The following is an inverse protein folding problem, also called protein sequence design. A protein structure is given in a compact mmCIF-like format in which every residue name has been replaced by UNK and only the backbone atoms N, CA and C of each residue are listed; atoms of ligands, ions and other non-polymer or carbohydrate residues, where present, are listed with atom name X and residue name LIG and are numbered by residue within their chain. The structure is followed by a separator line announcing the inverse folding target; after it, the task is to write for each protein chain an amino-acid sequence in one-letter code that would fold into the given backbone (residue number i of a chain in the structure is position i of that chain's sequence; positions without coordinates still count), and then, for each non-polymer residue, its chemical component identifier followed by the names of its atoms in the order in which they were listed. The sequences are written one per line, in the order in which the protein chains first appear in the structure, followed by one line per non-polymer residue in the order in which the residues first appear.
data_IF_102722551083
#
_entry.id   IF_102722551083
#
_cell.length_a   1.000
_cell.length_b   1.000
_cell.length_c   1.000
_cell.angle_alpha   90.00
_cell.angle_beta   90.00
_cell.angle_gamma   90.00
#
_symmetry.space_group_name_H-M   'P 1'
#
loop_
_entity.id
_entity.type
_entity.pdbx_description
1 polymer ?
#
# COMPACT_ATOMS: atom_id res chain seq x y z
N UNK A 1 0.85 -16.71 -1.93
CA UNK A 1 0.36 -17.43 -0.82
C UNK A 1 -0.23 -18.52 -1.15
N UNK A 2 0.14 -19.90 -1.27
CA UNK A 2 -0.84 -21.14 -1.03
C UNK A 2 -0.99 -21.38 0.33
N UNK A 3 -2.40 -20.60 0.81
CA UNK A 3 -2.79 -21.63 2.02
C UNK A 3 -3.05 -22.93 1.42
N UNK A 4 -2.55 -24.24 2.33
CA UNK A 4 -3.25 -25.36 2.02
C UNK A 4 -4.31 -25.12 2.04
N UNK A 5 -4.77 -26.24 0.54
CA UNK A 5 -6.27 -25.97 0.24
C UNK A 5 -7.29 -26.53 1.27
N UNK A 6 -7.45 -25.28 2.19
CA UNK A 6 -8.36 -25.69 3.63
C UNK A 6 -10.35 -25.71 3.13
N UNK A 7 -9.98 -24.63 1.98
CA UNK A 7 -11.70 -24.73 1.73
C UNK A 7 -11.84 -23.22 2.13
N UNK A 8 -10.90 -22.14 2.59
CA UNK A 8 -11.71 -20.95 3.00
C UNK A 8 -11.18 -19.98 2.62
N UNK A 9 -10.53 -20.02 1.68
CA UNK A 9 -10.49 -19.39 0.29
C UNK A 9 -11.88 -19.25 -0.63
N UNK A 10 -12.11 -20.17 -0.58
CA UNK A 10 -14.05 -20.74 -1.30
C UNK A 10 -14.97 -20.26 -0.17
N UNK A 11 -14.73 -20.38 1.04
CA UNK A 11 -15.71 -19.28 1.97
C UNK A 11 -15.93 -18.32 2.17
N UNK A 12 -14.57 -17.68 1.71
CA UNK A 12 -14.55 -15.95 1.65
C UNK A 12 -14.50 -15.74 0.14
N UNK A 13 -15.18 -16.36 -0.80
CA UNK A 13 -14.81 -15.74 -2.25
C UNK A 13 -13.83 -15.59 -3.16
N UNK A 14 -12.68 -16.17 -2.22
CA UNK A 14 -11.05 -15.23 -2.71
C UNK A 14 -10.60 -16.38 -3.60
N UNK A 15 -10.86 -17.51 -3.86
CA UNK A 15 -10.47 -18.18 -4.92
C UNK A 15 -11.03 -18.30 -6.33
N UNK A 16 -10.20 -18.29 -7.14
CA UNK A 16 -9.86 -17.75 -8.68
C UNK A 16 -9.80 -16.09 -8.60
N UNK A 17 -9.92 -15.25 -7.54
CA UNK A 17 -10.25 -14.10 -7.87
C UNK A 17 -9.36 -13.13 -7.73
N UNK A 18 -8.91 -12.34 -7.90
CA UNK A 18 -7.98 -11.09 -7.36
C UNK A 18 -6.49 -11.41 -8.10
N UNK A 19 -5.23 -11.22 -7.36
CA UNK A 19 -3.84 -11.69 -7.58
C UNK A 19 -3.16 -12.04 -6.19
N UNK A 20 -3.77 -11.28 -5.40
CA UNK A 20 -2.88 -11.80 -3.95
C UNK A 20 -2.94 -12.95 -3.40
N UNK A 21 -3.89 -13.71 -2.90
CA UNK A 21 -4.69 -14.80 -2.62
C UNK A 21 -4.84 -15.71 -3.77
N UNK A 22 -5.20 -15.40 -4.71
CA UNK A 22 -5.56 -16.63 -5.77
C UNK A 22 -4.23 -17.80 -6.08
N UNK A 23 -4.98 -18.89 -5.68
CA UNK A 23 -4.00 -20.18 -6.08
C UNK A 23 -4.13 -20.82 -7.41
N UNK A 24 -5.28 -20.46 -8.10
CA UNK A 24 -5.33 -20.95 -9.75
C UNK A 24 -4.72 -20.54 -10.62
N UNK A 25 -3.34 -20.75 -11.24
CA UNK A 25 -2.37 -20.74 -11.96
C UNK A 25 -2.65 -19.75 -12.88
N UNK A 26 -3.99 -20.43 -13.51
CA UNK A 26 -4.59 -19.85 -14.88
C UNK A 26 -5.47 -18.54 -14.80
N UNK A 27 -6.38 -18.21 -13.72
CA UNK A 27 -6.95 -17.19 -13.29
C UNK A 27 -5.78 -16.29 -12.71
N UNK A 28 -4.75 -16.45 -11.93
CA UNK A 28 -4.05 -15.44 -11.79
C UNK A 28 -3.72 -14.69 -12.10
N UNK A 29 -2.75 -15.38 -13.16
CA UNK A 29 -2.06 -15.37 -14.55
C UNK A 29 -2.59 -13.97 -15.38
N UNK A 30 -4.31 -14.60 -15.88
CA UNK A 30 -4.62 -13.75 -17.09
C UNK A 30 -4.98 -12.40 -15.56
N UNK A 31 -5.46 -12.52 -14.09
CA UNK A 31 -5.76 -11.14 -13.37
C UNK A 31 -4.85 -10.56 -13.51
N UNK A 32 -3.81 -11.08 -12.91
CA UNK A 32 -2.36 -10.46 -13.03
C UNK A 32 -1.63 -9.96 -14.15
N UNK A 33 -1.95 -10.36 -15.52
CA UNK A 33 -1.69 -9.60 -16.66
C UNK A 33 -2.15 -8.52 -16.88
N UNK A 34 -3.56 -8.46 -16.83
CA UNK A 34 -5.06 -7.36 -17.03
C UNK A 34 -4.35 -6.18 -15.61
N UNK A 35 -4.09 -6.52 -14.80
CA UNK A 35 -3.89 -5.57 -13.71
C UNK A 35 -2.57 -4.89 -13.77
N UNK A 36 -1.69 -5.57 -14.50
CA UNK A 36 -0.42 -4.99 -14.78
C UNK A 36 -0.90 -3.82 -15.91
N UNK A 37 -1.18 -4.04 -16.93
CA UNK A 37 -2.04 -3.68 -18.19
C UNK A 37 -2.40 -2.17 -17.62
N UNK A 38 -3.78 -2.16 -16.20
CA UNK A 38 -4.40 -1.21 -15.96
C UNK A 38 -3.41 -0.12 -15.02
N UNK A 39 -2.76 -0.67 -14.33
CA UNK A 39 -1.81 -0.29 -13.56
C UNK A 39 -0.52 0.50 -13.99
N UNK A 40 0.58 0.08 -14.69
CA UNK A 40 1.62 0.41 -15.29
C UNK A 40 1.17 1.45 -16.13
N UNK A 41 0.51 2.19 -16.65
CA UNK A 41 0.37 3.67 -17.36
C UNK A 41 0.17 4.34 -16.59
N UNK A 42 -0.76 4.19 -15.31
CA UNK A 42 -1.22 5.18 -14.09
C UNK A 42 0.51 5.80 -13.42
N UNK A 43 0.65 4.24 -13.13
CA UNK A 43 2.56 4.61 -12.81
C UNK A 43 3.18 5.42 -13.13
N UNK A 44 3.23 6.06 -14.07
CA UNK A 44 3.70 6.48 -15.21
C UNK A 44 3.53 8.21 -15.42
N UNK A 45 2.83 8.41 -14.53
CA UNK A 45 1.93 9.96 -15.05
C UNK A 45 1.84 10.45 -13.87
N UNK A 46 1.83 11.83 -13.68
CA UNK A 46 1.63 12.37 -12.75
C UNK A 46 0.57 12.31 -11.84
N UNK A 47 -0.70 11.84 -12.01
CA UNK A 47 -1.73 11.62 -11.17
C UNK A 47 -1.67 11.11 -9.63
N UNK A 48 -0.41 9.67 -9.72
CA UNK A 48 -0.20 9.46 -8.12
C UNK A 48 -0.19 10.50 -7.16
N UNK A 49 1.09 11.57 -7.73
CA UNK A 49 1.55 12.17 -6.91
C UNK A 49 1.05 13.63 -7.17
N UNK A 50 -0.01 13.96 -7.78
CA UNK A 50 -1.16 15.17 -7.82
C UNK A 50 -2.14 14.63 -6.50
N UNK A 51 -2.42 13.09 -6.83
CA UNK A 51 -3.48 13.15 -5.43
C UNK A 51 -2.68 13.27 -3.98
N UNK A 52 -1.44 13.00 -3.95
CA UNK A 52 -1.05 12.81 -3.06
C UNK A 52 -0.79 13.88 -2.48
N UNK A 53 -0.34 15.42 -3.50
CA UNK A 53 -0.07 16.36 -2.72
C UNK A 53 -1.35 17.01 -3.02
N UNK A 54 -2.55 16.59 -3.09
CA UNK A 54 -4.11 16.91 -2.83
C UNK A 54 -4.45 16.81 -1.62
N UNK A 55 -3.94 15.45 -1.00
CA UNK A 55 -4.59 14.58 -0.08
C UNK A 55 -3.74 15.35 1.19
N UNK A 56 -2.74 15.53 1.03
CA UNK A 56 -1.73 16.26 2.26
C UNK A 56 -1.95 17.70 2.43
N UNK A 57 -2.24 17.89 1.17
CA UNK A 57 -2.74 19.43 1.97
C UNK A 57 -3.87 19.54 2.81
N UNK A 58 -4.84 18.95 2.08
CA UNK A 58 -6.29 18.89 3.12
C UNK A 58 -5.48 18.39 5.03
N UNK A 59 -5.04 17.14 4.49
CA UNK A 59 -4.42 16.85 6.14
C UNK A 59 -3.65 17.36 6.93
N UNK A 60 -2.83 18.55 6.12
CA UNK A 60 -1.76 19.33 6.88
C UNK A 60 -2.32 20.36 7.14
N UNK A 61 -3.16 21.12 6.39
CA UNK A 61 -4.33 22.21 6.84
C UNK A 61 -5.49 22.08 8.22
N UNK A 62 -5.59 20.50 8.08
CA UNK A 62 -6.30 20.17 9.46
C UNK A 62 -5.33 19.93 10.79
N UNK A 63 -4.61 19.50 10.47
CA UNK A 63 -3.04 19.56 11.52
C UNK A 63 -3.26 20.95 12.03
N UNK A 64 -2.39 21.63 11.40
CA UNK A 64 -2.41 23.50 11.43
C UNK A 64 -3.31 23.96 12.58
N UNK A 65 -4.68 23.68 11.65
CA UNK A 65 -5.96 23.97 12.19
C UNK A 65 -6.25 23.10 14.50
N UNK A 66 -5.98 22.38 14.01
CA UNK A 66 -5.71 21.65 15.61
C UNK A 66 -5.17 21.72 16.51
N UNK A 67 -3.66 23.22 16.22
CA UNK A 67 -3.11 23.53 16.88
C UNK A 67 -3.60 24.26 18.21
N UNK A 68 -3.18 24.41 19.24
CA UNK A 68 -3.65 25.10 20.35
C UNK A 68 -2.77 26.55 19.92
N UNK A 69 -3.91 27.48 20.64
CA UNK A 69 -3.74 28.58 19.84
C UNK A 69 -2.63 29.72 20.64
N UNK A 70 -1.95 29.03 21.88
CA UNK A 70 -0.39 29.01 22.57
C UNK A 70 0.76 28.22 22.10
N UNK A 71 0.75 27.61 21.45
CA UNK A 71 1.39 26.87 20.53
C UNK A 71 1.69 26.44 19.36
N UNK A 72 3.14 26.38 18.77
CA UNK A 72 3.25 26.77 17.28
C UNK A 72 2.90 25.55 16.74
N UNK A 73 2.89 23.89 17.49
CA UNK A 73 3.23 22.43 17.36
C UNK A 73 1.60 22.18 17.84
N UNK A 74 1.71 20.68 17.08
CA UNK A 74 0.73 19.86 17.40
C UNK A 74 0.71 18.68 17.32
N UNK A 75 0.22 17.84 18.57
CA UNK A 75 0.71 16.35 18.65
C UNK A 75 -0.49 15.98 18.34
N UNK A 76 -0.44 14.87 17.23
CA UNK A 76 -0.88 13.32 16.65
C UNK A 76 -0.76 12.03 16.83
N UNK A 77 -1.09 11.34 16.87
CA UNK A 77 -0.96 9.70 16.38
C UNK A 77 -1.19 9.83 14.65
N UNK A 78 0.23 10.07 13.92
CA UNK A 78 0.29 9.46 12.70
C UNK A 78 -0.37 9.19 11.96
N UNK A 79 0.23 7.39 12.80
CA UNK A 79 -0.84 6.02 12.13
C UNK A 79 -1.97 6.00 11.84
N UNK A 80 -2.94 6.72 12.35
CA UNK A 80 -4.22 6.82 12.60
C UNK A 80 -5.02 7.77 11.53
N UNK A 81 -3.80 8.88 11.64
CA UNK A 81 -4.22 10.11 10.01
C UNK A 81 -3.66 9.45 8.61
N UNK A 82 -2.55 8.63 8.81
CA UNK A 82 -2.14 7.79 7.50
C UNK A 82 -3.15 7.04 7.00
N UNK A 83 -3.70 5.64 8.00
CA UNK A 83 -4.46 5.02 7.61
C UNK A 83 -5.64 5.65 6.38
N UNK A 84 -5.88 6.59 7.25
CA UNK A 84 -6.84 7.31 6.42
C UNK A 84 -6.70 7.76 5.02
N UNK A 85 -5.55 8.29 5.17
CA UNK A 85 -4.81 9.01 3.48
C UNK A 85 -4.99 8.22 3.19
N UNK A 86 -3.52 7.03 3.05
CA UNK A 86 -3.48 5.91 2.38
C UNK A 86 -4.92 5.38 1.63
N UNK A 87 -6.09 5.53 2.54
CA UNK A 87 -7.47 4.82 2.08
C UNK A 87 -8.21 5.48 0.97
N UNK A 88 -7.81 7.10 1.18
CA UNK A 88 -8.38 8.04 0.51
C UNK A 88 -7.28 8.11 -0.94
N UNK A 89 -6.06 7.73 -0.99
CA UNK A 89 -5.55 7.77 -1.76
C UNK A 89 -5.76 6.53 -2.61
N UNK A 90 -6.17 5.38 -2.45
CA UNK A 90 -6.03 4.12 -3.15
C UNK A 90 -7.19 4.24 -3.84
N UNK A 91 -8.54 4.84 -2.79
CA UNK A 91 -9.90 5.31 -3.49
C UNK A 91 -9.81 6.14 -5.11
N UNK A 92 -8.64 6.95 -4.57
CA UNK A 92 -8.98 8.01 -5.82
C UNK A 92 -7.89 7.17 -6.68
N UNK A 93 -7.42 6.30 -7.07
CA UNK A 93 -6.27 5.64 -7.69
C UNK A 93 -7.19 4.89 -8.24
N UNK A 94 -7.86 3.83 -7.68
CA UNK A 94 -8.88 2.78 -7.97
C UNK A 94 -9.98 3.35 -8.77
N UNK A 95 -11.04 4.42 -8.19
CA UNK A 95 -12.10 4.78 -8.77
C UNK A 95 -12.22 5.99 -9.40
N UNK A 96 -11.36 6.91 -9.58
CA UNK A 96 -11.27 7.84 -8.88
C UNK A 96 -12.17 8.97 -8.34
N UNK A 97 -12.54 8.80 -6.80
CA UNK A 97 -13.15 9.56 -6.19
C UNK A 97 -12.78 9.40 -4.45
N UNK A 98 -12.53 10.51 -3.58
CA UNK A 98 -12.30 10.17 -2.74
C UNK A 98 -13.46 9.81 -1.93
N UNK A 99 -12.72 9.12 -0.78
CA UNK A 99 -13.75 8.66 0.36
C UNK A 99 -14.16 9.46 1.22
N UNK A 100 -13.25 10.40 1.61
CA UNK A 100 -13.12 11.68 2.12
C UNK A 100 -12.93 11.28 4.41
N UNK A 101 -12.16 10.29 4.32
CA UNK A 101 -12.18 9.63 5.56
C UNK A 101 -11.15 10.39 6.29
N UNK A 102 -10.23 11.39 5.69
CA UNK A 102 -9.30 12.38 6.21
C UNK A 102 -10.22 13.25 6.87
N UNK A 103 -11.28 13.60 6.01
CA UNK A 103 -12.50 15.17 6.85
C UNK A 103 -13.46 14.23 7.93
N UNK A 104 -13.78 13.01 8.17
CA UNK A 104 -14.50 12.59 8.33
C UNK A 104 -13.83 12.39 9.94
N UNK A 105 -11.99 11.96 9.90
CA UNK A 105 -11.89 11.59 11.09
C UNK A 105 -11.17 13.16 11.96
N UNK A 106 -10.80 14.51 11.00
CA UNK A 106 -10.97 15.44 11.67
C UNK A 106 -12.73 16.24 12.30
N UNK A 107 -13.49 15.79 11.49
CA UNK A 107 -14.38 16.37 12.11
C UNK A 107 -15.01 15.49 13.85
N UNK A 108 -14.36 14.18 13.60
CA UNK A 108 -14.85 13.36 14.66
C UNK A 108 -13.63 14.08 16.02
N UNK A 109 -12.42 14.54 15.93
CA UNK A 109 -11.64 15.06 16.57
C UNK A 109 -12.35 16.43 17.11
N UNK A 110 -13.20 17.38 16.14
CA UNK A 110 -13.64 18.50 16.34
C UNK A 110 -15.25 18.34 17.10
N UNK A 111 -15.65 17.27 16.95
CA UNK A 111 -17.01 17.22 17.39
C UNK A 111 -17.64 17.85 16.49
N UNK A 112 -17.36 17.89 15.40
CA UNK A 112 -18.53 18.07 13.97
C UNK A 112 -19.56 17.13 13.57
N UNK A 113 -20.91 17.71 12.58
CA UNK A 113 -21.16 16.45 12.32
C UNK A 113 -20.83 15.64 11.23
N UNK A 114 -20.97 14.67 11.40
CA UNK A 114 -20.43 13.80 9.77
C UNK A 114 -21.76 13.68 9.14
N UNK A 115 -21.49 13.51 7.33
CA UNK A 115 -22.69 13.20 6.37
C UNK A 115 -22.52 11.24 6.54
N UNK A 116 -23.82 10.84 6.29
CA UNK A 116 -23.77 9.72 5.88
C UNK A 116 -22.78 9.05 5.16
N UNK A 117 -22.44 10.14 3.97
CA UNK A 117 -21.36 9.14 2.82
C UNK A 117 -20.06 9.16 3.53
N UNK A 118 -19.60 9.93 4.14
CA UNK A 118 -18.69 9.72 5.37
C UNK A 118 -18.43 8.63 6.36
N UNK A 119 -19.58 8.66 6.94
CA UNK A 119 -19.59 7.56 7.58
C UNK A 119 -19.40 6.03 7.09
N UNK A 120 -20.27 5.78 5.85
CA UNK A 120 -20.08 4.55 5.30
C UNK A 120 -19.07 4.36 4.63
N UNK A 121 -18.33 5.43 4.00
CA UNK A 121 -16.67 5.79 3.93
C UNK A 121 -15.67 4.80 5.22
N UNK A 122 -16.15 5.53 6.42
CA UNK A 122 -15.16 4.97 7.37
C UNK A 122 -15.32 3.04 7.55
N UNK A 123 -16.88 3.23 7.61
CA UNK A 123 -17.22 1.68 7.79
C UNK A 123 -16.68 0.74 6.33
N UNK A 124 -16.39 1.24 5.40
CA UNK A 124 -15.75 0.60 4.46
C UNK A 124 -14.29 -0.26 4.72
N UNK A 125 -13.49 1.39 5.46
CA UNK A 125 -11.79 1.47 5.59
C UNK A 125 -12.03 0.12 6.96
N UNK A 126 -13.35 0.51 7.66
CA UNK A 126 -12.47 -0.20 8.85
C UNK A 126 -13.12 -1.68 8.40
N UNK A 127 -13.91 -2.28 7.58
CA UNK A 127 -14.16 -3.54 7.13
C UNK A 127 -12.45 -4.19 6.51
N UNK A 128 -11.62 -3.19 5.86
CA UNK A 128 -10.53 -3.44 5.41
C UNK A 128 -9.29 -4.03 6.32
N UNK A 129 -9.62 -2.86 7.21
CA UNK A 129 -8.72 -3.40 8.86
C UNK A 129 -9.06 -4.97 9.57
N UNK A 130 -10.43 -4.92 9.57
CA UNK A 130 -10.96 -5.78 9.78
C UNK A 130 -10.23 -7.45 9.25
N UNK A 131 -10.36 -7.25 7.66
CA UNK A 131 -9.53 -7.95 7.20
C UNK A 131 -8.08 -8.51 7.43
N UNK A 132 -7.87 -6.90 7.36
CA UNK A 132 -6.09 -7.50 7.78
C UNK A 132 -6.06 -7.78 9.11
N UNK A 133 -6.38 -7.50 9.98
CA UNK A 133 -6.55 -7.87 11.39
C UNK A 133 -6.44 -9.53 11.95
N UNK A 134 -7.70 -9.64 11.06
CA UNK A 134 -7.89 -10.80 11.21
C UNK A 134 -7.71 -12.38 9.94
N UNK A 135 -6.90 -11.57 9.58
CA UNK A 135 -6.75 -12.60 7.59
C UNK A 135 -6.00 -13.84 8.66
N UNK A 136 -5.43 -14.40 10.04
CA UNK A 136 -5.04 -15.39 10.57
C UNK A 136 -5.49 -16.47 10.66
N UNK A 137 -7.22 -16.06 10.58
CA UNK A 137 -8.39 -17.12 10.31
C UNK A 137 -8.64 -17.66 9.17
N UNK A 138 -7.66 -17.37 8.11
CA UNK A 138 -7.50 -18.18 6.70
C UNK A 138 -6.59 -19.06 7.27
N UNK A 139 -5.44 -19.34 7.82
CA UNK A 139 -4.62 -20.87 8.43
C UNK A 139 -5.63 -21.49 9.00
N UNK A 140 -6.58 -21.70 9.82
CA UNK A 140 -7.26 -22.40 10.78
C UNK A 140 -7.18 -23.39 10.50
N UNK A 141 -7.23 -24.72 10.62
CA UNK A 141 -7.52 -25.87 10.02
C UNK A 141 -9.28 -26.30 9.69
N UNK A 142 -9.28 -26.88 8.95
CA UNK A 142 -10.99 -27.22 8.66
C UNK A 142 -11.55 -27.97 10.05
N UNK A 143 -10.45 -28.83 10.63
CA UNK A 143 -11.25 -29.54 11.57
C UNK A 143 -11.58 -28.20 13.12
N UNK A 144 -10.08 -27.69 12.71
CA UNK A 144 -10.74 -26.29 14.36
C UNK A 144 -11.71 -25.21 14.39
N UNK A 145 -12.65 -25.00 12.92
CA UNK A 145 -13.19 -23.93 12.77
C UNK A 145 -14.69 -24.15 13.28
N UNK A 146 -15.56 -25.39 13.51
CA UNK A 146 -16.57 -26.14 14.35
C UNK A 146 -16.69 -25.72 16.01
N UNK A 147 -15.18 -25.34 16.40
CA UNK A 147 -15.06 -24.76 17.82
C UNK A 147 -15.85 -23.37 18.20
N UNK A 148 -16.65 -23.45 18.99
CA UNK A 148 -17.30 -22.14 19.27
C UNK A 148 -17.08 -20.73 18.95
N UNK A 149 -15.46 -20.39 19.45
CA UNK A 149 -14.92 -19.62 19.48
C UNK A 149 -14.34 -19.24 17.76
N UNK A 150 -13.67 -20.14 17.32
CA UNK A 150 -13.25 -19.75 16.05
C UNK A 150 -14.37 -19.76 15.05
N UNK A 151 -15.68 -20.15 15.55
CA UNK A 151 -16.83 -20.00 15.19
C UNK A 151 -17.23 -19.27 14.61
N UNK A 152 -17.22 -18.32 15.84
CA UNK A 152 -17.47 -17.04 15.84
C UNK A 152 -16.69 -15.45 15.18
N UNK A 153 -15.70 -16.03 15.39
CA UNK A 153 -14.37 -15.12 14.55
C UNK A 153 -14.68 -15.84 13.23
N UNK A 154 -14.60 -16.67 12.25
CA UNK A 154 -15.10 -16.75 10.81
C UNK A 154 -15.95 -16.36 10.56
N UNK A 155 -17.68 -16.46 11.68
CA UNK A 155 -18.96 -15.78 11.18
C UNK A 155 -18.68 -14.55 10.78
N UNK A 156 -17.82 -13.93 11.55
CA UNK A 156 -17.53 -12.47 11.81
C UNK A 156 -17.00 -12.34 10.54
N UNK A 157 -16.14 -12.99 10.57
CA UNK A 157 -15.11 -12.30 9.28
C UNK A 157 -15.74 -12.60 7.81
N UNK A 158 -16.89 -13.41 7.76
CA UNK A 158 -17.47 -13.94 6.74
C UNK A 158 -18.75 -12.57 6.53
N UNK A 159 -19.51 -11.72 7.56
CA UNK A 159 -20.27 -10.86 7.61
C UNK A 159 -19.32 -9.79 7.15
N UNK A 160 -17.92 -9.75 7.45
CA UNK A 160 -17.03 -8.35 7.10
C UNK A 160 -16.55 -8.09 5.72
N UNK A 161 -16.27 -9.60 5.25
CA UNK A 161 -15.92 -9.81 3.75
C UNK A 161 -17.36 -9.78 2.86
N UNK A 162 -18.81 -10.06 3.26
CA UNK A 162 -19.45 -9.59 2.36
C UNK A 162 -20.21 -8.06 2.20
N UNK A 163 -19.73 -7.75 3.21
CA UNK A 163 -19.80 -6.13 3.56
C UNK A 163 -19.31 -5.65 2.58
N UNK A 164 -18.02 -5.82 2.91
CA UNK A 164 -16.65 -5.49 1.48
C UNK A 164 -16.79 -5.77 -0.08
N UNK A 165 -17.30 -7.08 -0.07
CA UNK A 165 -17.81 -7.80 -1.61
C UNK A 165 -18.87 -6.48 -2.25
N UNK A 166 -20.28 -6.46 -0.95
CA UNK A 166 -21.08 -5.82 -1.45
C UNK A 166 -21.03 -4.32 -2.19
N UNK A 167 -19.99 -3.35 -1.15
CA UNK A 167 -19.81 -2.60 -1.54
C UNK A 167 -18.88 -2.01 -2.98
N UNK A 168 -18.00 -3.20 -3.36
CA UNK A 168 -17.19 -3.26 -4.26
C UNK A 168 -18.08 -3.52 -5.36
N UNK A 169 -19.01 -4.41 -5.47
CA UNK A 169 -19.67 -4.58 -6.51
C UNK A 169 -20.72 -3.47 -6.89
N UNK A 170 -21.20 -3.14 -5.92
CA UNK A 170 -22.20 -1.55 -6.37
C UNK A 170 -20.94 -0.52 -6.85
N UNK A 171 -19.60 -0.11 -6.43
CA UNK A 171 -19.05 0.54 -7.28
C UNK A 171 -18.91 -0.15 -8.69
N UNK A 172 -18.18 -1.10 -9.37
CA UNK A 172 -18.71 -1.64 -10.65
C UNK A 172 -19.81 -1.87 -11.34
N UNK A 173 -20.57 -1.49 -10.64
CA UNK A 173 -21.70 -1.80 -11.21
C UNK A 173 -22.23 0.15 -11.53
N UNK A 174 -22.16 0.56 -10.79
CA UNK A 174 -22.32 2.36 -11.00
C UNK A 174 -21.07 2.45 -12.07
N UNK A 175 -19.95 2.49 -11.74
CA UNK A 175 -19.04 2.47 -13.13
C UNK A 175 -19.49 2.14 -14.39
N UNK A 176 -20.06 0.80 -14.47
CA UNK A 176 -20.59 -0.01 -15.71
C UNK A 176 -22.14 1.69 -16.24
N UNK A 177 -22.72 1.92 -14.94
CA UNK A 177 -23.65 2.81 -15.47
C UNK A 177 -23.82 3.63 -15.81
N UNK A 178 -22.87 4.35 -15.42
CA UNK A 178 -22.22 5.50 -15.91
C UNK A 178 -21.40 5.45 -17.34
N UNK A 179 -20.72 4.87 -17.51
CA UNK A 179 -19.98 5.08 -19.29
C UNK A 179 -21.31 4.35 -19.71
N UNK A 180 -22.66 3.54 -19.63
CA UNK A 180 -23.62 3.13 -20.42
C UNK A 180 -24.21 4.54 -20.96
N UNK A 181 -24.49 5.80 -20.03
CA UNK A 181 -25.28 6.25 -19.93
C UNK A 181 -24.33 7.61 -20.34
N UNK A 182 -22.95 7.53 -20.80
CA UNK A 182 -22.30 9.01 -21.25
C UNK A 182 -22.35 9.44 -23.07
N UNK A 183 -22.64 10.47 -23.06
CA UNK A 183 -22.71 10.32 -24.61
C UNK A 183 -21.20 10.43 -25.22
N UNK A 184 -20.47 10.40 -24.96
CA UNK A 184 -19.07 10.06 -25.48
C UNK A 184 -18.59 8.97 -24.55
N UNK A 185 -18.02 7.65 -24.80
CA UNK A 185 -17.36 7.20 -23.84
C UNK A 185 -15.94 7.17 -24.09
N UNK A 186 -15.47 7.84 -25.03
CA UNK A 186 -14.07 7.98 -25.31
C UNK A 186 -13.50 8.96 -24.45
N UNK A 187 -14.62 9.86 -24.74
CA UNK A 187 -14.45 10.94 -23.86
C UNK A 187 -14.55 10.93 -22.21
N UNK A 188 -15.23 9.87 -22.01
CA UNK A 188 -15.60 9.55 -20.36
C UNK A 188 -14.28 8.92 -19.87
N UNK A 189 -13.56 7.97 -20.64
CA UNK A 189 -12.54 6.86 -20.13
C UNK A 189 -11.50 8.05 -20.34
N UNK A 190 -11.28 9.10 -21.24
CA UNK A 190 -10.02 9.62 -20.84
C UNK A 190 -10.30 10.64 -19.92
N UNK A 191 -11.22 11.25 -19.60
CA UNK A 191 -11.53 11.44 -18.28
C UNK A 191 -11.53 11.00 -16.75
N UNK A 192 -11.96 9.92 -16.91
CA UNK A 192 -12.24 9.05 -15.72
C UNK A 192 -10.49 8.52 -15.00
N UNK A 193 -9.87 7.81 -16.45
CA UNK A 193 -8.54 7.21 -16.45
C UNK A 193 -8.16 7.18 -14.85
N UNK A 194 -8.84 5.97 -14.57
CA UNK A 194 -8.45 4.95 -13.15
C UNK A 194 -8.35 4.05 -13.39
N UNK A 195 -7.94 2.96 -12.18
CA UNK A 195 -7.48 1.74 -12.34
C UNK A 195 -9.48 0.79 -12.89
N UNK A 196 -10.36 0.82 -12.26
CA UNK A 196 -11.56 0.18 -12.36
C UNK A 196 -11.88 0.49 -13.86
N UNK A 197 -11.68 1.83 -14.31
CA UNK A 197 -12.32 2.02 -15.65
C UNK A 197 -11.28 1.33 -16.56
N UNK A 198 -9.81 1.03 -16.43
CA UNK A 198 -8.85 0.95 -16.69
C UNK A 198 -9.35 -1.08 -17.15
N UNK A 199 -9.84 -1.61 -16.21
CA UNK A 199 -9.74 -2.72 -15.67
C UNK A 199 -11.40 -3.59 -16.72
N UNK A 200 -12.30 -2.65 -16.56
CA UNK A 200 -13.68 -2.80 -17.26
C UNK A 200 -13.36 -2.77 -18.39
N UNK A 201 -12.52 -1.95 -19.60
CA UNK A 201 -12.55 -1.71 -21.09
C UNK A 201 -10.99 -2.60 -21.56
N UNK A 202 -10.44 -3.45 -20.48
CA UNK A 202 -9.03 -4.09 -21.12
C UNK A 202 -9.81 -4.99 -21.66
N UNK A 203 -9.31 -5.78 -23.36
CA UNK A 203 -9.77 -6.29 -24.24
C UNK A 203 -11.15 -6.59 -24.23
N UNK A 204 -11.31 -5.03 -24.21
CA UNK A 204 -12.91 -4.80 -24.96
C UNK A 204 -12.61 -3.59 -26.57
N UNK A 205 -13.51 -3.60 -26.89
CA UNK A 205 -13.15 -2.49 -28.08
C UNK A 205 -13.20 -0.83 -27.72
N UNK A 206 -13.24 -0.98 -26.45
CA UNK A 206 -12.69 0.72 -26.40
C UNK A 206 -11.68 0.35 -25.21
N UNK A 207 -10.51 -1.14 -25.01
CA UNK A 207 -9.11 -0.22 -25.03
C UNK A 207 -7.92 0.56 -25.94
N UNK A 208 -7.62 1.10 -25.47
CA UNK A 208 -6.95 2.00 -26.39
C UNK A 208 -5.39 1.38 -25.99
N UNK A 209 -5.48 0.21 -26.04
CA UNK A 209 -3.69 -0.77 -26.18
C UNK A 209 -4.03 -2.20 -26.07
N UNK A 210 -5.15 -2.44 -27.04
CA UNK A 210 -5.13 -4.08 -27.14
C UNK A 210 -3.76 -4.46 -27.56
N UNK A 211 -3.48 -5.68 -26.94
CA UNK A 211 -2.56 -6.45 -27.08
C UNK A 211 -3.10 -7.40 -28.09
N UNK A 212 -2.40 -8.07 -29.10
CA UNK A 212 -2.79 -7.83 -30.44
C UNK A 212 -1.60 -9.74 -30.20
N UNK A 213 -0.25 -9.62 -29.74
CA UNK A 213 0.44 -10.56 -29.58
C UNK A 213 0.41 -11.68 -28.25
N UNK A 214 -0.45 -11.32 -27.27
CA UNK A 214 -0.33 -11.89 -26.41
C UNK A 214 -0.90 -13.68 -26.41
N UNK A 215 -1.02 -14.69 -25.43
CA UNK A 215 -2.05 -15.61 -25.56
C UNK A 215 -3.24 -15.19 -25.46
N UNK A 216 -3.88 -15.99 -26.39
CA UNK A 216 -5.51 -16.19 -26.18
C UNK A 216 -5.87 -15.95 -25.34
N UNK A 217 -5.65 -16.79 -24.22
CA UNK A 217 -6.37 -17.01 -22.85
C UNK A 217 -6.17 -15.66 -22.38
N UNK A 218 -4.96 -14.57 -22.67
CA UNK A 218 -5.29 -13.67 -22.09
C UNK A 218 -6.10 -12.00 -22.49
N UNK A 219 -6.62 -13.07 -23.73
CA UNK A 219 -7.36 -11.60 -24.63
C UNK A 219 -8.47 -11.24 -24.65
N UNK A 220 -9.42 -12.10 -23.37
CA UNK A 220 -10.61 -11.90 -23.16
C UNK A 220 -10.77 -10.82 -21.88
N UNK A 221 -12.17 -9.98 -22.13
CA UNK A 221 -12.45 -9.14 -21.14
C UNK A 221 -12.86 -9.70 -20.03
N UNK A 222 -12.09 -8.82 -18.36
CA UNK A 222 -12.63 -9.25 -17.02
C UNK A 222 -14.10 -9.49 -16.86
N UNK A 223 -14.67 -10.48 -16.16
CA UNK A 223 -15.72 -10.88 -15.61
C UNK A 223 -15.82 -9.83 -14.57
N UNK A 224 -17.17 -9.50 -14.11
CA UNK A 224 -17.44 -8.21 -12.38
C UNK A 224 -16.88 -8.99 -11.34
N UNK A 225 -16.69 -10.55 -11.32
CA UNK A 225 -16.42 -10.85 -10.49
C UNK A 225 -14.80 -10.82 -10.29
N UNK A 226 -13.83 -11.55 -11.17
CA UNK A 226 -12.39 -11.08 -11.53
C UNK A 226 -11.98 -9.34 -10.94
N UNK A 227 -12.94 -8.56 -11.51
CA UNK A 227 -12.63 -7.09 -11.14
C UNK A 227 -13.09 -6.63 -9.72
N UNK A 228 -13.81 -7.04 -8.91
CA UNK A 228 -14.00 -7.15 -7.80
C UNK A 228 -12.77 -8.14 -7.10
N UNK A 229 -12.19 -8.81 -7.01
CA UNK A 229 -11.20 -10.01 -6.57
C UNK A 229 -10.06 -9.13 -7.02
N UNK A 230 -9.79 -8.03 -7.92
CA UNK A 230 -8.68 -7.03 -8.19
C UNK A 230 -8.45 -5.92 -7.69
N UNK A 231 -9.87 -5.09 -7.40
CA UNK A 231 -10.24 -4.25 -6.63
C UNK A 231 -10.22 -4.70 -5.31
N UNK A 232 -10.26 -5.91 -4.70
CA UNK A 232 -10.39 -6.01 -3.63
C UNK A 232 -8.89 -6.35 -3.20
N UNK A 233 -7.93 -6.75 -3.95
CA UNK A 233 -6.30 -6.98 -3.53
C UNK A 233 -5.63 -5.34 -3.20
N UNK A 234 -6.32 -4.58 -4.58
CA UNK A 234 -5.79 -3.19 -4.53
C UNK A 234 -6.17 -2.31 -3.00
N UNK A 235 -7.10 -2.60 -2.46
CA UNK A 235 -7.47 -1.90 -1.65
C UNK A 235 -6.86 -2.56 -0.34
N UNK A 236 -7.13 -3.78 -0.11
CA UNK A 236 -6.10 -4.55 1.13
C UNK A 236 -4.60 -4.39 1.12
N UNK A 237 -3.88 -4.56 -0.01
CA UNK A 237 -2.67 -4.25 -0.39
C UNK A 237 -2.31 -2.83 -0.51
N UNK A 238 -2.90 -1.92 -0.83
CA UNK A 238 -2.47 -0.68 -0.76
C UNK A 238 -2.54 -0.25 0.22
N UNK A 239 -3.34 0.10 1.24
CA UNK A 239 -3.59 0.56 2.30
C UNK A 239 -2.31 0.64 3.46
N UNK A 240 -2.65 -0.12 4.50
CA UNK A 240 -1.67 -0.60 5.56
C UNK A 240 -0.47 -0.81 5.29
N UNK A 241 0.23 -1.39 4.13
CA UNK A 241 1.73 -1.50 3.44
C UNK A 241 2.34 -0.37 3.62
N UNK A 242 1.64 0.60 2.79
CA UNK A 242 2.44 1.85 2.71
C UNK A 242 2.67 2.87 3.85
N UNK A 243 1.69 2.94 4.74
CA UNK A 243 1.04 3.23 6.29
C UNK A 243 2.47 3.00 6.81
N UNK A 244 2.41 1.45 7.62
CA UNK A 244 3.46 0.85 8.08
C UNK A 244 4.76 1.48 7.64
N UNK A 245 5.11 1.26 6.26
CA UNK A 245 6.59 1.76 5.91
C UNK A 245 6.87 3.04 6.73
N UNK A 246 5.99 4.11 5.94
CA UNK A 246 5.96 5.41 6.41
C UNK A 246 6.39 5.48 7.74
N UNK A 247 5.36 5.29 8.76
CA UNK A 247 5.36 5.35 10.23
C UNK A 247 6.81 4.75 10.93
N UNK A 248 7.18 3.72 10.04
CA UNK A 248 8.61 3.39 10.40
C UNK A 248 9.69 3.83 9.82
N UNK A 249 9.87 4.75 9.03
CA UNK A 249 10.35 5.89 8.44
C UNK A 249 10.42 7.08 9.35
N UNK A 250 9.71 7.35 9.40
CA UNK A 250 9.59 8.34 10.45
C UNK A 250 9.97 8.25 12.20
N UNK A 251 9.82 7.26 12.69
CA UNK A 251 10.77 6.22 13.60
C UNK A 251 12.03 6.19 13.62
N UNK A 252 12.71 5.48 12.49
CA UNK A 252 14.03 5.50 12.07
C UNK A 252 14.51 7.01 12.06
N UNK A 253 14.40 8.05 11.46
CA UNK A 253 14.65 9.18 11.00
C UNK A 253 14.38 10.29 12.36
N UNK A 254 13.16 9.98 13.33
CA UNK A 254 13.52 10.57 14.26
C UNK A 254 14.87 10.42 15.30
N UNK A 255 15.08 9.26 15.32
CA UNK A 255 16.15 8.08 16.08
C UNK A 255 17.56 8.61 15.55
N UNK A 256 17.57 9.09 14.37
CA UNK A 256 18.94 8.97 13.54
C UNK A 256 18.93 10.71 12.84
N UNK A 257 19.06 11.77 13.74
CA UNK A 257 19.29 13.10 13.25
C UNK A 257 19.91 13.58 12.03
N UNK A 258 21.17 12.62 12.15
CA UNK A 258 22.06 13.05 10.86
C UNK A 258 21.34 12.44 9.46
N UNK A 259 21.19 11.19 9.58
CA UNK A 259 19.72 10.77 8.21
C UNK A 259 19.05 11.73 8.39
N UNK A 260 18.38 12.45 8.73
CA UNK A 260 17.45 13.17 8.93
C UNK A 260 17.68 14.29 8.34
N UNK A 261 18.57 14.64 8.84
CA UNK A 261 19.36 16.50 8.49
C UNK A 261 20.04 15.98 6.80
N UNK A 262 20.49 14.71 5.94
CA UNK A 262 20.86 14.32 4.68
C UNK A 262 19.25 14.87 4.00
N UNK A 263 18.59 13.71 4.50
CA UNK A 263 16.98 13.96 3.98
C UNK A 263 16.44 15.39 3.57
N UNK A 264 16.45 16.44 4.90
CA UNK A 264 15.97 17.35 4.48
C UNK A 264 16.99 17.91 3.62
N UNK A 265 18.29 18.32 3.72
CA UNK A 265 19.38 18.86 2.70
C UNK A 265 19.04 18.99 0.87
N UNK A 266 18.46 17.04 1.07
CA UNK A 266 18.12 17.16 -0.06
C UNK A 266 16.67 17.48 -0.62
N UNK A 267 15.69 17.25 0.07
CA UNK A 267 14.88 17.82 -0.42
C UNK A 267 14.40 19.39 -0.32
N UNK A 268 15.51 20.07 0.45
CA UNK A 268 15.73 21.68 0.38
C UNK A 268 16.72 21.88 -1.31
N UNK A 269 17.24 21.15 -1.95
CA UNK A 269 17.80 21.45 -3.02
C UNK A 269 17.79 21.01 -4.14
N UNK A 270 16.37 20.19 -4.06
CA UNK A 270 15.23 19.90 -5.51
C UNK A 270 14.24 20.96 -5.02
N UNK A 271 13.46 21.50 -4.21
CA UNK A 271 12.94 22.34 -4.41
C UNK A 271 13.05 23.93 -3.83
N UNK A 272 14.28 24.45 -4.12
CA UNK A 272 15.14 25.83 -3.81
C UNK A 272 14.97 26.79 -4.66
N UNK A 273 13.64 26.72 -5.90
CA UNK A 273 13.13 27.70 -6.66
C UNK A 273 11.94 28.03 -6.27
N UNK A 274 11.34 26.79 -5.67
CA UNK A 274 9.92 27.51 -5.18
C UNK A 274 9.69 25.97 -4.35
N UNK A 275 9.82 26.15 -2.99
CA UNK A 275 9.25 25.30 -2.09
C UNK A 275 8.00 25.23 -2.24
N UNK A 276 6.86 25.78 -2.26
CA UNK A 276 5.34 25.25 -1.93
C UNK A 276 4.97 25.00 -3.20
N UNK A 277 5.62 24.69 -4.11
CA UNK A 277 4.74 24.26 -5.44
C UNK A 277 4.86 22.42 -5.69
N UNK A 278 3.43 22.03 -5.73
CA UNK A 278 3.36 20.83 -6.03
C UNK A 278 4.52 20.03 -6.39
N UNK A 279 4.78 18.57 -5.93
CA UNK A 279 6.22 17.41 -6.10
C UNK A 279 5.30 16.93 -7.32
N UNK A 280 6.11 17.07 -8.67
CA UNK A 280 5.81 15.92 -9.64
C UNK A 280 6.28 14.94 -9.71
N UNK A 281 6.05 13.92 -11.06
CA UNK A 281 6.74 12.81 -11.03
C UNK A 281 8.79 13.25 -11.29
N UNK A 282 8.82 14.04 -12.26
CA UNK A 282 10.28 14.53 -12.06
C UNK A 282 10.74 14.82 -11.49
N UNK A 283 10.80 15.21 -10.31
CA UNK A 283 11.21 15.15 -9.09
C UNK A 283 11.26 14.58 -8.42
N UNK A 284 10.20 13.24 -8.66
CA UNK A 284 10.64 12.14 -7.65
C UNK A 284 12.12 11.17 -7.79
N UNK A 285 12.61 11.50 -9.57
CA UNK A 285 13.66 10.70 -9.60
C UNK A 285 15.33 12.09 -8.94
N UNK A 286 15.03 12.68 -8.66
CA UNK A 286 15.90 13.50 -7.85
C UNK A 286 15.99 13.57 -6.46
N UNK A 287 15.08 12.93 -6.01
CA UNK A 287 14.84 11.97 -4.59
C UNK A 287 15.30 10.96 -4.47
N UNK A 288 16.74 11.14 -4.16
CA UNK A 288 17.25 9.42 -4.68
C UNK A 288 17.28 9.33 -2.77
N UNK A 289 18.32 9.84 -2.20
CA UNK A 289 18.18 9.52 -0.62
C UNK A 289 17.09 9.32 0.06
N UNK A 290 16.06 10.11 -0.20
CA UNK A 290 14.72 9.82 0.45
C UNK A 290 14.41 8.36 -0.23
N UNK A 291 14.46 7.43 -1.31
CA UNK A 291 14.39 6.44 -1.54
C UNK A 291 14.97 5.43 -0.88
N UNK A 292 16.75 5.91 -0.78
CA UNK A 292 17.43 5.49 -0.08
C UNK A 292 16.76 4.60 1.12
N UNK A 293 16.19 6.20 2.20
CA UNK A 293 15.57 6.25 3.08
C UNK A 293 14.62 5.24 4.08
N UNK A 294 13.34 5.09 2.66
CA UNK A 294 12.94 4.08 2.42
C UNK A 294 13.01 2.76 2.31
N UNK A 295 14.14 2.45 0.93
CA UNK A 295 14.72 0.98 1.52
C UNK A 295 15.54 0.59 2.44
N UNK A 296 15.86 1.35 3.34
CA UNK A 296 16.51 1.09 4.48
C UNK A 296 15.72 1.09 5.96
N UNK A 297 14.33 1.16 5.87
CA UNK A 297 13.57 1.31 6.55
C UNK A 297 12.73 -0.38 6.22
N UNK A 298 12.65 -0.38 4.60
CA UNK A 298 12.37 -1.53 4.78
C UNK A 298 12.98 -2.82 5.19
N UNK A 299 14.71 -2.28 4.55
CA UNK A 299 15.44 -3.59 5.17
C UNK A 299 15.63 -3.97 6.66
N UNK A 300 15.55 -2.81 7.90
CA UNK A 300 15.36 -3.35 8.68
C UNK A 300 14.37 -3.45 9.59
N UNK A 301 12.99 -2.99 9.14
CA UNK A 301 11.56 -3.20 9.79
C UNK A 301 10.45 -3.72 8.32
N UNK A 302 11.18 -4.59 7.65
CA UNK A 302 9.73 -5.00 6.33
C UNK A 302 8.49 -5.49 6.90
N UNK A 303 7.48 -4.10 6.82
CA UNK A 303 6.23 -4.54 6.92
C UNK A 303 5.56 -6.35 6.34
N UNK A 304 6.09 -6.50 5.38
CA UNK A 304 5.94 -8.18 5.35
C UNK A 304 7.29 -8.83 5.39
N UNK A 305 7.15 -9.60 6.69
CA UNK A 305 8.40 -10.40 6.90
C UNK A 305 8.49 -11.51 6.50
N UNK A 306 7.13 -11.85 6.36
CA UNK A 306 7.62 -13.36 5.71
C UNK A 306 6.30 -13.32 4.68
N UNK A 307 7.11 -14.43 3.28
CA UNK A 307 6.18 -14.88 1.93
C UNK A 307 6.34 -16.44 2.07
N UNK A 308 5.07 -16.97 1.24
CA UNK A 308 4.95 -18.34 1.09
C UNK A 308 4.51 -18.73 -0.06
N UNK A 309 5.44 -19.63 -0.10
CA UNK A 309 5.10 -20.14 -1.76
C UNK A 309 4.92 -21.96 -1.81
N UNK A 310 4.41 -22.07 -2.66
CA UNK A 310 4.44 -23.76 -2.68
C UNK A 310 5.16 -24.01 -4.19
N UNK A 311 5.69 -25.60 -3.96
CA UNK A 311 6.50 -25.87 -5.11
C UNK A 311 5.11 -26.54 -6.38
N UNK A 312 5.49 -25.85 -7.29
CA UNK A 312 4.74 -26.54 -8.68
C UNK A 312 4.72 -28.04 -9.03
N UNK A 313 6.23 -28.14 -8.65
CA UNK A 313 7.04 -29.41 -9.17
C UNK A 313 8.04 -29.59 -8.57
N UNK A 314 8.37 -31.31 -8.53
CA UNK A 314 9.85 -31.49 -8.03
C UNK A 314 11.04 -30.43 -8.05
N UNK A 315 11.45 -30.02 -7.26
CA UNK A 315 13.06 -28.48 -7.50
C UNK A 315 13.83 -29.06 -6.55
N UNK A 316 15.33 -28.66 -6.58
CA UNK A 316 15.82 -28.64 -5.77
C UNK A 316 16.28 -27.43 -5.24
N UNK A 317 16.52 -26.97 -4.11
CA UNK A 317 16.36 -26.43 -3.42
C UNK A 317 17.45 -26.28 -2.25
N UNK A 318 18.39 -25.30 -2.43
CA UNK A 318 19.45 -25.21 -1.01
C UNK A 318 19.88 -26.66 -0.95
N UNK A 319 20.25 -27.18 -1.89
CA UNK A 319 20.85 -28.45 -2.41
C UNK A 319 20.04 -29.66 -2.26
N UNK A 320 19.17 -29.57 -1.55
CA UNK A 320 18.28 -30.85 -1.48
C UNK A 320 16.99 -30.45 -2.53
N UNK A 321 16.60 -32.49 -2.48
CA UNK A 321 15.98 -32.61 -3.73
C UNK A 321 14.13 -32.41 -2.65
N UNK A 322 13.25 -31.26 -3.80
CA UNK A 322 11.87 -31.47 -3.11
C UNK A 322 10.62 -31.60 -3.56
N UNK A 323 9.57 -32.39 -3.04
CA UNK A 323 8.03 -32.90 -3.94
C UNK A 323 7.84 -31.58 -4.31
N UNK A 324 6.95 -31.87 -4.99
CA UNK A 324 5.87 -30.88 -5.81
C UNK A 324 5.32 -30.75 -4.34
N UNK A 325 4.51 -29.33 -4.38
CA UNK A 325 3.68 -29.41 -3.41
C UNK A 325 3.95 -29.06 -1.84
N UNK A 326 5.24 -28.82 -1.90
CA UNK A 326 6.06 -28.47 -0.30
C UNK A 326 5.92 -27.17 -0.39
N UNK A 327 5.06 -26.56 0.78
CA UNK A 327 5.16 -24.97 1.40
C UNK A 327 6.49 -24.61 2.05
N UNK A 328 7.33 -23.25 1.06
CA UNK A 328 8.27 -22.82 1.83
C UNK A 328 7.87 -21.63 2.21
N UNK A 329 8.47 -20.79 3.59
CA UNK A 329 8.29 -19.81 3.86
C UNK A 329 9.44 -19.04 3.96
N UNK A 330 9.52 -18.10 3.14
CA UNK A 330 10.65 -16.84 2.67
C UNK A 330 10.64 -16.05 3.86
N UNK A 331 11.83 -15.83 5.30
CA UNK A 331 11.74 -15.04 5.81
C UNK A 331 12.31 -13.95 5.63
N UNK A 332 11.51 -12.76 5.11
CA UNK A 332 12.01 -11.15 5.05
C UNK A 332 13.35 -10.74 5.31
N UNK A 333 12.55 -10.95 6.41
CA UNK A 333 13.36 -10.31 7.52
C UNK A 333 15.03 -10.64 7.78
N UNK A 334 14.95 -11.50 8.08
CA UNK A 334 15.92 -13.12 8.03
C UNK A 334 17.23 -12.64 7.22
N UNK A 335 16.66 -12.46 5.59
CA UNK A 335 17.26 -12.19 4.57
C UNK A 335 17.56 -10.90 4.19
N UNK A 336 17.27 -9.27 4.82
CA UNK A 336 17.15 -8.33 4.84
C UNK A 336 18.33 -7.53 5.77
N UNK A 337 18.26 -8.80 6.97
CA UNK A 337 19.41 -8.33 8.17
C UNK A 337 20.41 -9.70 8.17
N UNK A 338 20.80 -10.44 7.50
CA UNK A 338 21.85 -11.34 7.41
C UNK A 338 23.08 -10.74 7.64
N UNK A 339 23.58 -11.28 8.33
CA UNK A 339 25.36 -10.37 8.75
C UNK A 339 25.99 -10.47 7.81
N UNK A 340 25.47 -12.60 6.89
CA UNK A 340 26.95 -12.95 5.92
C UNK A 340 26.78 -11.84 4.31
N UNK A 341 25.74 -10.82 4.49
CA UNK A 341 25.49 -9.79 3.06
C UNK A 341 25.42 -8.82 3.97
N UNK A 342 25.62 -8.38 4.88
CA UNK A 342 24.93 -6.55 6.11
C UNK A 342 26.19 -6.64 6.61
N UNK A 343 26.88 -5.82 6.89
CA UNK A 343 27.56 -5.23 8.13
C UNK A 343 26.82 -4.10 8.54
N UNK A 344 27.00 -4.76 10.00
CA UNK A 344 26.04 -3.82 11.08
C UNK A 344 24.77 -4.19 10.79
N UNK A 345 23.87 -5.07 10.61
CA UNK A 345 22.92 -5.81 10.38
C UNK A 345 21.28 -4.65 10.88
N UNK A 346 21.28 -4.21 11.97
CA UNK A 346 20.68 -3.86 12.74
C UNK A 346 20.89 -1.87 12.65
N UNK A 347 21.96 -1.92 12.24
CA UNK A 347 22.41 -0.15 12.33
C UNK A 347 21.43 0.30 11.13
N UNK A 348 20.31 1.21 11.21
CA UNK A 348 19.64 2.02 10.24
C UNK A 348 20.53 3.41 9.57
N UNK A 349 20.77 2.59 7.92
CA UNK A 349 22.06 3.13 7.04
C UNK A 349 21.71 3.61 5.55
N UNK A 350 21.27 4.08 5.52
CA UNK A 350 20.34 4.80 3.95
C UNK A 350 21.68 4.49 3.20
N UNK A 351 23.05 5.06 3.34
CA UNK A 351 24.01 5.30 2.60
C UNK A 351 24.27 3.61 1.72
N UNK A 352 24.05 2.49 2.12
CA UNK A 352 24.08 1.24 1.81
C UNK A 352 22.80 1.26 0.38
N UNK A 353 21.76 2.19 0.11
CA UNK A 353 21.12 2.43 -0.93
C UNK A 353 21.51 3.44 -1.87
N UNK A 354 22.19 4.31 -1.36
CA UNK A 354 22.50 5.74 -1.77
C UNK A 354 24.18 5.77 -2.59
N UNK A 355 24.77 5.68 -1.52
CA UNK A 355 26.35 5.64 -1.74
C UNK A 355 26.62 4.31 -3.40
N UNK A 356 26.82 4.69 -4.40
CA UNK A 356 27.32 3.96 -5.63
C UNK A 356 28.52 2.77 -5.25
N UNK A 357 29.29 2.81 -4.34
CA UNK A 357 30.10 1.56 -4.05
C UNK A 357 29.17 0.47 -3.25
N UNK A 358 28.73 1.13 -1.89
CA UNK A 358 27.83 -0.07 -1.28
C UNK A 358 26.61 -0.55 -2.23
N UNK A 359 26.55 -0.02 -3.16
CA UNK A 359 24.94 -0.71 -4.12
C UNK A 359 25.71 -1.67 -4.98
N UNK A 360 26.78 -1.51 -4.77
CA UNK A 360 27.48 -2.48 -6.14
C UNK A 360 28.31 -3.65 -5.16
N UNK A 361 28.48 -3.69 -4.15
CA UNK A 361 29.14 -4.39 -3.31
C UNK A 361 28.00 -5.37 -2.95
N UNK A 362 26.89 -4.78 -2.84
CA UNK A 362 25.52 -5.30 -2.56
C UNK A 362 24.98 -6.68 -2.91
N UNK A 363 24.77 -7.96 -2.33
CA UNK A 363 24.53 -9.02 -2.70
C UNK A 363 23.28 -8.88 -3.87
N UNK A 364 23.22 -9.53 -4.52
CA UNK A 364 22.40 -9.62 -5.80
C UNK A 364 20.51 -10.15 -5.04
N UNK A 365 20.59 -10.75 -3.81
CA UNK A 365 19.51 -11.90 -3.23
C UNK A 365 19.32 -11.16 -1.87
N UNK A 366 19.78 -10.70 -1.44
CA UNK A 366 20.31 -9.54 0.01
C UNK A 366 19.45 -9.31 0.76
N UNK A 367 18.58 -8.41 -0.48
CA UNK A 367 17.30 -7.39 -0.23
C UNK A 367 15.74 -8.14 -0.85
N UNK A 368 14.84 -7.52 0.04
CA UNK A 368 13.59 -7.86 -0.42
C UNK A 368 12.59 -7.28 -0.05
N UNK A 369 12.46 -6.08 -0.70
CA UNK A 369 11.37 -5.24 -0.56
C UNK A 369 9.78 -4.94 -0.84
N UNK A 370 10.22 -5.92 -2.13
CA UNK A 370 8.69 -6.22 -2.92
C UNK A 370 8.60 -7.42 -3.62
N UNK A 371 9.67 -8.56 -3.01
CA UNK A 371 9.42 -9.87 -3.25
C UNK A 371 10.06 -9.73 -4.90
N UNK A 372 9.76 -10.80 -5.40
CA UNK A 372 10.80 -11.02 -6.12
C UNK A 372 10.04 -12.17 -7.55
N UNK A 373 10.38 -12.77 -8.44
CA UNK A 373 9.38 -13.54 -9.55
C UNK A 373 8.08 -13.07 -9.76
N UNK A 374 7.95 -14.22 -10.47
CA UNK A 374 6.63 -13.54 -11.06
C UNK A 374 5.29 -13.20 -9.76
N UNK A 375 5.67 -13.26 -8.91
CA UNK A 375 4.86 -12.84 -7.64
C UNK A 375 5.47 -11.61 -7.08
N UNK A 376 6.34 -10.76 -8.08
CA UNK A 376 6.73 -9.53 -7.04
C UNK A 376 5.32 -8.17 -6.99
N UNK A 377 5.54 -7.40 -6.26
CA UNK A 377 4.44 -6.60 -5.82
C UNK A 377 4.50 -5.34 -7.23
N UNK A 378 3.14 -5.87 -7.36
CA UNK A 378 2.19 -4.83 -8.27
C UNK A 378 2.38 -3.56 -8.38
N UNK A 379 1.77 -3.12 -6.90
CA UNK A 379 1.99 -1.66 -6.35
C UNK A 379 2.84 -1.00 -5.93
N UNK A 380 4.46 -1.90 -6.66
CA UNK A 380 5.50 -1.18 -6.61
C UNK A 380 6.12 0.12 -6.71
N UNK A 381 5.44 0.62 -7.99
CA UNK A 381 5.97 2.13 -7.97
C UNK A 381 5.22 2.95 -7.59
N UNK A 382 4.30 2.61 -7.39
CA UNK A 382 2.88 3.35 -6.79
C UNK A 382 3.35 3.69 -5.44
N UNK A 383 3.82 2.68 -4.69
CA UNK A 383 4.10 2.72 -3.40
C UNK A 383 5.10 3.89 -2.96
N UNK A 384 6.35 3.49 -4.24
CA UNK A 384 7.38 4.00 -4.01
C UNK A 384 7.22 5.90 -4.53
N UNK A 385 6.42 6.00 -5.25
CA UNK A 385 5.43 7.91 -5.56
C UNK A 385 5.29 8.13 -4.51
N UNK A 386 4.38 7.16 -3.90
CA UNK A 386 3.06 8.08 -2.37
C UNK A 386 4.29 7.87 -1.60
N UNK A 387 5.14 6.92 -0.93
CA UNK A 387 6.21 7.29 0.32
C UNK A 387 7.51 8.52 -0.07
N UNK A 388 7.15 8.53 -1.57
CA UNK A 388 8.66 9.44 -1.78
C UNK A 388 7.92 11.28 -1.77
N UNK A 389 7.06 11.08 -2.27
CA UNK A 389 5.85 12.18 -1.79
C UNK A 389 5.63 12.77 -0.79
N UNK A 390 4.74 11.95 -0.04
CA UNK A 390 4.92 11.99 1.67
C UNK A 390 5.81 12.50 2.54
N UNK A 391 6.89 12.10 1.96
CA UNK A 391 8.48 12.36 3.34
C UNK A 391 9.16 13.31 2.95
N UNK A 392 8.90 13.58 1.54
CA UNK A 392 9.21 15.15 0.67
C UNK A 392 8.35 15.79 1.63
N UNK A 393 6.89 16.28 1.54
CA UNK A 393 5.79 16.99 1.71
C UNK A 393 6.19 17.28 3.40
N UNK A 394 6.06 16.41 3.82
CA UNK A 394 6.39 16.16 5.55
C UNK A 394 7.14 17.37 6.00
N UNK A 395 8.37 16.86 5.85
CA UNK A 395 9.90 16.79 5.83
C UNK A 395 9.69 18.79 5.03
N UNK A 396 9.27 18.71 4.43
CA UNK A 396 9.18 20.06 3.31
C UNK A 396 8.69 21.50 4.62
N UNK A 397 7.48 20.87 4.92
CA UNK A 397 6.23 21.49 5.70
C UNK A 397 6.49 21.77 7.52
N UNK A 398 6.76 20.53 7.90
CA UNK A 398 6.99 20.46 9.29
C UNK A 398 8.55 19.82 9.49
N UNK A 399 8.55 20.18 11.18
CA UNK A 399 10.00 19.53 12.01
C UNK A 399 8.84 18.43 12.33
N UNK A 400 9.63 17.67 12.49
CA UNK A 400 8.70 15.83 12.60
C UNK A 400 9.70 15.50 14.26
N UNK A 401 9.16 15.56 14.73
CA UNK A 401 9.77 14.56 16.72
C UNK A 401 8.56 13.91 17.12
N UNK A 402 9.28 12.88 17.58
CA UNK A 402 8.55 11.90 18.43
C UNK A 402 7.87 12.28 19.67
N UNK A 403 6.70 12.12 20.42
CA UNK A 403 6.51 12.52 21.63
C UNK A 403 7.56 12.26 22.58
N UNK A 404 7.73 10.83 22.14
CA UNK A 404 8.61 10.00 23.68
C UNK A 404 9.30 9.43 22.90
N UNK A 405 10.61 9.76 22.84
CA UNK A 405 12.19 9.26 22.21
C UNK A 405 12.58 7.75 23.01
N UNK A 406 12.14 7.38 24.23
CA UNK A 406 12.40 6.62 24.73
C UNK A 406 11.54 5.29 24.85
N UNK A 407 9.81 6.05 24.26
CA UNK A 407 8.88 4.59 23.40
C UNK A 407 9.72 3.58 22.51
N UNK A 408 9.31 2.42 22.90
CA UNK A 408 9.61 1.53 22.10
C UNK A 408 7.97 1.63 20.65
N UNK A 409 8.70 1.22 19.78
CA UNK A 409 7.77 1.50 18.59
C UNK A 409 6.55 0.49 18.89
N UNK A 410 5.60 0.80 18.81
CA UNK A 410 4.39 -0.24 19.52
C UNK A 410 4.08 -1.10 17.77
N UNK A 411 4.28 -1.74 17.64
CA UNK A 411 3.77 -2.96 16.51
C UNK A 411 3.02 -4.16 16.91
N UNK A 412 2.13 -4.28 16.05
CA UNK A 412 1.80 -5.62 16.19
C UNK A 412 2.15 -6.53 14.92
N UNK A 413 2.20 -7.69 15.01
CA UNK A 413 2.99 -8.51 13.83
C UNK A 413 2.29 -10.11 13.63
N UNK A 414 1.75 -10.06 12.82
CA UNK A 414 0.32 -11.44 12.24
C UNK A 414 1.15 -11.56 10.64
N UNK A 415 0.24 -11.64 9.49
CA UNK A 415 0.65 -11.65 8.15
C UNK A 415 1.48 -10.54 7.52
N UNK A 416 1.09 -9.41 8.26
CA UNK A 416 2.36 -8.18 7.70
C UNK A 416 2.12 -7.16 9.75
N UNK A 417 3.29 -6.55 9.44
CA UNK A 417 4.07 -5.74 10.95
C UNK A 417 3.47 -4.71 10.35
N UNK A 418 2.46 -4.21 11.77
CA UNK A 418 1.55 -3.06 12.13
C UNK A 418 1.74 -2.02 12.84
N UNK A 419 1.92 -0.77 12.27
CA UNK A 419 1.80 0.49 13.54
C UNK A 419 0.92 0.70 14.15
N UNK A 420 0.94 -0.07 15.43
CA UNK A 420 -0.47 0.62 16.03
C UNK A 420 -0.51 2.10 16.43
N UNK A 421 0.34 2.86 16.78
CA UNK A 421 0.07 4.37 17.44
C UNK A 421 2.05 4.60 17.27
N UNK A 422 1.92 5.82 17.01
CA UNK A 422 2.65 6.47 16.27
C UNK A 422 2.84 8.41 16.58
N UNK A 423 2.75 8.46 18.11
CA UNK A 423 2.84 9.93 18.62
C UNK A 423 3.89 10.67 18.15
N UNK A 424 3.80 11.96 17.06
CA UNK A 424 4.36 13.09 16.57
C UNK A 424 4.47 14.27 17.01
N UNK A 425 5.56 15.00 17.37
CA UNK A 425 4.92 16.33 17.36
C UNK A 425 5.02 16.93 16.51
N UNK A 426 4.35 17.91 15.43
CA UNK A 426 4.61 18.48 14.33
C UNK A 426 4.57 19.80 14.38
N UNK A 427 6.09 20.70 14.12
CA UNK A 427 5.90 22.04 13.72
C UNK A 427 6.53 22.77 12.76
N UNK A 428 5.62 23.53 12.47
CA UNK A 428 5.60 24.15 11.11
C UNK A 428 6.67 24.73 10.91
N UNK A 429 7.63 23.99 9.35
CA UNK A 429 9.28 25.29 9.61
C UNK A 429 8.77 26.94 9.16
N UNK A 430 9.27 27.38 9.80
CA UNK A 430 9.43 28.91 9.61
C UNK A 430 10.41 29.32 8.82
N UNK A 431 10.41 29.82 7.69
CA UNK A 431 11.32 29.92 7.25
C UNK A 431 11.81 31.36 6.86
N UNK A 432 12.57 31.66 6.95
CA UNK A 432 13.45 33.43 6.82
C UNK A 432 13.75 33.31 5.36
N UNK A 433 12.40 34.58 5.22
CA UNK A 433 12.63 35.03 3.35
C UNK A 433 13.77 35.55 3.41
#
# INVERSE_FOLDING_TARGET
MRTANNGLLDLFDLEKKGVGLNHDYQHWKFNRHIFLQAVMPLSSTNKPSQYVNLLFEEMSNYWIDLKHKNDDSVVIDISTWMRRFTSDFISLLTTGQQMSTINYYYRMIKNEEVTKEMIDSENFIESINTFVSDNQILFVPKILRNFPIIKSRVDHMLGNCNYFYGKLVEIVRKRREEMKNSDDINKFISKKNDLLTSLIIANTQYDPQPQKNADPSLLRPMNDDEIRGVMFDAFVAGTDTTVNTFCFALYYLSHNPDVKKKLVEEIESVFQDDFNRPITFDDLEKLKYCEAVIKETSRVRPTVSMVSRYSSKSDKVAGYEWPSNVLFILYVRGINTNPLYWKDPEKFDPERFYDPQEIENQHKNSFSMFGGGPRMCLGRKIAMIEMKTLLALIYRKFDVELVDMQAPLQVETSTITICKELNVKLTPRKRVV
#
